data_IF_187626306490
#
_entry.id   IF_187626306490
#
_cell.length_a   1.000
_cell.length_b   1.000
_cell.length_c   1.000
_cell.angle_alpha   90.00
_cell.angle_beta   90.00
_cell.angle_gamma   90.00
#
_symmetry.space_group_name_H-M   'P 1'
#
loop_
_entity.id
_entity.type
_entity.pdbx_description
1 polymer ?
#
# COMPACT_ATOMS: atom_id res chain seq x y z
N UNK A 1 21.85 18.44 -7.35
CA UNK A 1 21.97 17.30 -7.61
C UNK A 1 21.09 16.99 -9.37
N UNK A 2 21.74 16.70 -9.59
CA UNK A 2 21.42 16.84 -11.68
C UNK A 2 20.19 16.32 -11.51
N UNK A 3 18.93 16.60 -12.74
CA UNK A 3 17.74 16.41 -12.56
C UNK A 3 17.42 15.09 -13.46
N UNK A 4 18.87 14.96 -14.08
CA UNK A 4 18.61 13.75 -15.52
C UNK A 4 19.13 12.71 -15.30
N UNK A 5 20.11 12.32 -14.70
CA UNK A 5 20.04 10.70 -13.36
C UNK A 5 19.16 10.28 -12.44
N UNK A 6 18.48 11.17 -11.66
CA UNK A 6 17.16 11.21 -11.15
C UNK A 6 16.08 10.50 -12.30
N UNK A 7 16.14 10.88 -13.50
CA UNK A 7 14.77 10.61 -14.41
C UNK A 7 15.24 8.96 -14.78
N UNK A 8 16.79 9.07 -14.86
CA UNK A 8 17.47 7.48 -15.73
C UNK A 8 16.87 6.33 -14.73
N UNK A 9 16.75 6.65 -13.84
CA UNK A 9 16.69 5.93 -12.42
C UNK A 9 15.31 5.46 -11.94
N UNK A 10 14.38 6.23 -12.52
CA UNK A 10 12.61 6.18 -12.47
C UNK A 10 12.26 4.97 -13.43
N UNK A 11 11.64 4.13 -13.23
CA UNK A 11 11.19 2.74 -13.72
C UNK A 11 12.03 2.20 -13.32
N UNK A 12 13.10 1.96 -13.16
CA UNK A 12 14.52 0.98 -12.75
C UNK A 12 13.83 -0.10 -12.39
N UNK A 13 14.11 -1.35 -12.54
CA UNK A 13 13.48 -2.26 -11.10
C UNK A 13 15.10 -1.97 -9.79
N UNK A 14 14.63 -2.12 -9.52
CA UNK A 14 15.20 -2.31 -7.81
C UNK A 14 15.21 -3.34 -6.66
N UNK A 15 16.20 -3.98 -6.11
CA UNK A 15 16.36 -4.40 -5.23
C UNK A 15 16.60 -4.08 -3.81
N UNK A 16 15.79 -3.77 -2.81
CA UNK A 16 15.69 -3.43 -1.78
C UNK A 16 16.07 -4.35 -0.49
N UNK A 17 17.48 -4.37 0.43
CA UNK A 17 16.94 -5.16 1.86
C UNK A 17 17.42 -4.55 2.58
N UNK A 18 16.25 -4.82 3.80
CA UNK A 18 15.76 -4.26 4.98
C UNK A 18 16.63 -4.65 5.99
N UNK A 19 16.12 -4.73 7.13
CA UNK A 19 16.75 -5.59 8.74
C UNK A 19 15.85 -6.67 8.30
N UNK A 20 14.42 -6.57 7.80
CA UNK A 20 13.29 -7.56 8.24
C UNK A 20 12.97 -8.27 6.70
N UNK A 21 14.19 -7.82 5.80
CA UNK A 21 13.13 -8.99 4.49
C UNK A 21 13.83 -8.10 2.59
N UNK A 22 14.13 -8.86 2.15
CA UNK A 22 14.20 -8.51 0.96
C UNK A 22 13.41 -7.96 0.03
N UNK A 23 13.27 -6.99 -0.76
CA UNK A 23 12.00 -6.96 -2.19
C UNK A 23 12.42 -6.20 -3.00
N UNK A 24 11.31 -6.55 -3.92
CA UNK A 24 12.12 -6.04 -5.58
C UNK A 24 10.72 -5.42 -5.91
N UNK A 25 11.16 -4.17 -6.66
CA UNK A 25 9.97 -3.51 -7.02
C UNK A 25 10.34 -2.44 -8.26
N UNK A 26 9.43 -1.70 -8.83
CA UNK A 26 9.90 -0.26 -9.73
C UNK A 26 10.14 0.56 -9.47
N UNK A 27 11.34 1.56 -8.99
CA UNK A 27 11.33 2.84 -8.51
C UNK A 27 10.37 3.84 -8.91
N UNK A 28 9.88 4.59 -8.39
CA UNK A 28 8.58 5.55 -8.31
C UNK A 28 9.12 7.06 -7.96
N UNK A 29 9.45 6.77 -6.83
CA UNK A 29 9.53 8.40 -6.30
C UNK A 29 10.67 8.34 -5.37
N UNK A 30 11.77 9.51 -5.34
CA UNK A 30 13.05 9.61 -4.51
C UNK A 30 12.70 10.40 -3.62
N UNK A 31 12.41 10.52 -2.00
CA UNK A 31 11.99 11.37 -1.72
C UNK A 31 14.11 12.07 -0.73
N UNK A 32 14.32 13.18 -1.22
CA UNK A 32 15.91 13.20 -0.53
C UNK A 32 15.48 14.02 0.76
N UNK A 33 14.83 13.94 1.33
CA UNK A 33 14.47 14.69 2.43
C UNK A 33 14.29 13.81 3.55
N UNK A 34 13.12 12.42 3.28
CA UNK A 34 13.60 11.90 4.06
C UNK A 34 14.43 10.34 3.67
N UNK A 35 14.74 10.35 2.74
CA UNK A 35 15.92 9.60 2.03
C UNK A 35 14.92 8.53 1.79
N UNK A 36 13.35 8.80 1.66
CA UNK A 36 12.65 7.39 1.32
C UNK A 36 12.31 7.00 0.27
N UNK A 37 12.10 5.85 -0.42
CA UNK A 37 12.01 5.20 -1.50
C UNK A 37 10.38 4.67 -1.80
N UNK A 38 9.61 5.10 -3.03
CA UNK A 38 8.54 4.91 -3.45
C UNK A 38 8.75 3.56 -4.79
N UNK A 39 8.15 2.39 -4.61
CA UNK A 39 8.50 1.43 -5.59
C UNK A 39 6.75 1.22 -5.67
N UNK A 40 6.70 0.47 -7.33
CA UNK A 40 5.53 -0.26 -7.34
C UNK A 40 5.63 -1.92 -7.71
N UNK A 41 4.57 -2.62 -8.41
CA UNK A 41 5.29 -4.04 -8.50
C UNK A 41 6.00 -4.84 -7.91
N UNK A 42 5.38 -4.61 -6.33
CA UNK A 42 6.47 -5.02 -5.31
C UNK A 42 6.55 -6.31 -5.01
N UNK A 43 7.72 -7.05 -4.58
CA UNK A 43 7.43 -8.26 -4.57
C UNK A 43 8.53 -8.69 -3.08
N UNK A 44 8.24 -9.27 -1.96
CA UNK A 44 8.87 -9.98 -1.06
C UNK A 44 9.58 -11.13 -1.60
N UNK A 45 10.71 -10.81 -1.78
CA UNK A 45 11.46 -12.41 -2.23
C UNK A 45 12.13 -13.31 -1.50
N UNK A 46 11.62 -13.08 0.16
CA UNK A 46 11.75 -14.09 1.04
C UNK A 46 10.81 -15.01 1.12
N UNK A 47 9.47 -14.48 1.03
CA UNK A 47 8.23 -15.18 1.28
C UNK A 47 7.59 -15.80 -0.43
N UNK A 48 8.54 -14.97 -1.12
CA UNK A 48 7.86 -15.26 -2.78
C UNK A 48 6.43 -14.91 -2.81
N UNK A 49 6.12 -13.53 -2.29
CA UNK A 49 4.47 -12.86 -2.65
C UNK A 49 4.61 -11.49 -3.43
N UNK A 50 3.87 -11.06 -4.12
CA UNK A 50 3.50 -9.73 -4.34
C UNK A 50 2.96 -9.09 -3.16
N UNK A 51 3.45 -7.49 -3.18
CA UNK A 51 2.58 -7.12 -2.42
C UNK A 51 1.92 -6.14 -2.97
N UNK A 52 0.35 -5.88 -2.54
CA UNK A 52 -0.61 -5.12 -3.60
C UNK A 52 -0.05 -3.39 -3.28
N UNK A 53 -0.67 -3.04 -4.22
CA UNK A 53 -0.18 -1.14 -4.43
C UNK A 53 1.46 -0.33 -4.17
N UNK A 54 1.45 0.63 -4.02
CA UNK A 54 2.39 0.98 -3.64
C UNK A 54 3.41 1.08 -2.77
N UNK A 55 4.46 0.79 -2.20
CA UNK A 55 5.14 0.70 -0.96
C UNK A 55 6.33 1.52 -1.12
N UNK A 56 6.22 2.08 0.24
CA UNK A 56 7.47 3.27 0.55
C UNK A 56 8.57 2.74 1.40
N UNK A 57 9.37 2.62 1.16
CA UNK A 57 10.78 2.77 1.83
C UNK A 57 11.43 3.46 2.27
N UNK A 58 11.94 3.54 4.12
CA UNK A 58 12.70 4.56 4.30
C UNK A 58 13.77 4.56 4.60
N UNK A 59 14.33 5.56 4.44
CA UNK A 59 16.19 5.36 3.89
C UNK A 59 16.77 5.10 5.48
N UNK A 60 16.27 5.19 6.32
CA UNK A 60 16.69 4.52 7.95
C UNK A 60 16.72 3.47 7.86
N UNK A 61 16.24 2.29 7.07
CA UNK A 61 15.54 1.36 7.08
C UNK A 61 16.66 0.35 6.32
N UNK A 62 16.54 1.21 4.70
CA UNK A 62 17.07 0.39 4.18
C UNK A 62 19.20 0.21 4.40
N UNK A 63 19.04 -1.14 4.00
CA UNK A 63 20.54 -1.98 4.10
C UNK A 63 21.57 -1.72 3.03
N UNK A 64 20.58 -1.85 1.61
CA UNK A 64 21.06 -2.08 0.53
C UNK A 64 20.19 -1.72 -0.44
N UNK A 65 20.71 -1.26 -1.10
CA UNK A 65 19.53 -0.74 -3.16
C UNK A 65 20.85 -1.22 -4.11
N UNK A 66 20.11 -2.14 -4.82
CA UNK A 66 21.06 -2.53 -5.70
C UNK A 66 20.07 -2.42 -7.16
N UNK A 67 20.35 -1.68 -7.94
CA UNK A 67 19.31 -1.90 -9.28
C UNK A 67 19.47 -3.04 -10.11
N UNK A 68 18.55 -3.40 -10.62
CA UNK A 68 18.49 -5.14 -10.89
C UNK A 68 18.75 -4.65 -12.55
N UNK A 69 18.25 -3.29 -13.51
CA UNK A 69 18.26 -3.15 -14.91
C UNK A 69 19.57 -2.68 -15.79
N UNK A 70 20.93 -2.98 -14.38
CA UNK A 70 22.36 -2.37 -14.77
C UNK A 70 23.09 -3.39 -15.62
N UNK A 71 22.19 -4.60 -16.20
CA UNK A 71 23.56 -5.71 -16.95
C UNK A 71 22.85 -5.61 -18.57
N UNK A 72 22.09 -4.41 -18.92
CA UNK A 72 21.77 -4.31 -20.68
C UNK A 72 23.09 -3.25 -21.02
N UNK A 73 24.48 -3.24 -21.02
CA UNK A 73 24.55 -2.11 -21.93
C UNK A 73 25.97 -2.83 -22.69
N UNK A 74 25.68 -3.04 -23.46
CA UNK A 74 26.61 -4.23 -24.47
C UNK A 74 26.51 -3.29 -25.78
N UNK A 75 26.86 -2.55 -25.90
CA UNK A 75 27.08 -2.41 -27.65
C UNK A 75 29.05 -2.41 -27.81
N UNK A 76 29.43 -2.92 -28.95
CA UNK A 76 29.06 -1.80 -30.20
C UNK A 76 28.43 -3.34 -31.28
N UNK A 77 28.41 -3.34 -32.88
CA UNK A 77 28.34 -1.86 -33.99
C UNK A 77 27.75 -2.09 -34.66
N UNK A 78 27.70 -1.20 -35.51
CA UNK A 78 26.64 -0.89 -36.56
C UNK A 78 26.95 -1.80 -37.61
N UNK A 79 25.60 -1.86 -38.54
CA UNK A 79 25.66 -1.87 -40.10
C UNK A 79 24.23 -1.88 -40.24
N UNK A 80 24.40 -0.62 -41.37
CA UNK A 80 23.02 0.18 -41.81
C UNK A 80 22.36 -1.05 -42.86
N UNK A 81 21.18 -0.93 -43.14
CA UNK A 81 20.59 -1.05 -44.56
C UNK A 81 19.27 -0.26 -44.27
N UNK A 82 18.91 1.09 -44.53
CA UNK A 82 18.03 1.25 -45.13
C UNK A 82 17.02 0.22 -46.31
N UNK A 83 15.17 0.15 -45.96
CA UNK A 83 14.51 0.42 -46.47
C UNK A 83 13.35 1.06 -46.42
N UNK A 84 13.05 1.77 -47.09
CA UNK A 84 11.70 2.86 -47.26
C UNK A 84 10.70 1.03 -47.44
N UNK A 85 9.80 1.61 -45.99
CA UNK A 85 8.44 1.45 -46.70
C UNK A 85 7.48 2.15 -46.68
N UNK A 86 6.61 3.08 -46.38
CA UNK A 86 5.30 4.30 -46.14
C UNK A 86 4.43 3.57 -46.24
N UNK A 87 3.65 3.75 -45.76
CA UNK A 87 2.19 3.02 -45.45
C UNK A 87 0.98 3.88 -44.72
N UNK A 88 0.85 5.34 -44.94
CA UNK A 88 -0.28 6.31 -44.63
C UNK A 88 -1.05 5.27 -44.03
N UNK A 89 -1.76 5.22 -42.40
CA UNK A 89 -3.21 5.23 -42.78
C UNK A 89 -3.56 6.04 -41.29
N UNK A 90 -4.43 7.65 -42.06
CA UNK A 90 -4.90 8.21 -40.58
C UNK A 90 -6.30 7.58 -40.30
N UNK A 91 -5.97 7.74 -38.67
CA UNK A 91 -7.29 7.43 -38.10
C UNK A 91 -7.30 8.39 -36.79
N UNK A 92 -7.90 9.41 -36.52
CA UNK A 92 -9.01 9.65 -36.17
C UNK A 92 -9.00 10.41 -34.38
N UNK A 93 -9.20 11.83 -34.57
CA UNK A 93 -9.43 11.90 -32.97
C UNK A 93 -10.51 10.98 -32.23
N UNK A 94 -10.08 10.36 -31.18
CA UNK A 94 -11.98 10.45 -30.29
C UNK A 94 -12.58 11.66 -29.79
N UNK A 95 -13.44 12.02 -30.26
CA UNK A 95 -14.65 12.44 -29.72
C UNK A 95 -14.98 12.68 -28.39
N UNK A 96 -14.91 13.06 -27.24
CA UNK A 96 -15.62 13.39 -25.68
C UNK A 96 -16.95 12.74 -25.43
N UNK A 97 -17.47 11.81 -26.02
CA UNK A 97 -19.31 12.06 -25.31
C UNK A 97 -19.55 10.99 -24.78
N UNK A 98 -18.70 11.19 -22.84
CA UNK A 98 -19.65 10.37 -22.16
C UNK A 98 -21.27 11.43 -21.80
N UNK A 99 -21.96 10.91 -21.31
CA UNK A 99 -23.07 11.87 -21.26
C UNK A 99 -22.63 11.44 -19.80
N UNK A 100 -22.53 13.09 -18.66
CA UNK A 100 -22.72 13.29 -17.92
C UNK A 100 -24.08 13.05 -17.07
N UNK A 101 -24.01 11.95 -16.50
CA UNK A 101 -24.46 11.58 -15.27
C UNK A 101 -24.05 12.39 -14.26
N UNK A 102 -25.02 13.51 -14.40
CA UNK A 102 -25.09 14.36 -12.43
C UNK A 102 -25.34 13.08 -11.88
N UNK A 103 -23.81 13.19 -11.05
CA UNK A 103 -23.88 12.62 -9.50
C UNK A 103 -25.20 13.08 -8.89
N UNK A 104 -26.19 12.16 -8.78
CA UNK A 104 -27.04 12.36 -8.15
C UNK A 104 -26.40 13.11 -6.32
N UNK A 105 -26.53 14.20 -6.02
CA UNK A 105 -25.91 14.54 -4.76
C UNK A 105 -27.01 13.45 -3.93
N UNK A 106 -26.67 12.63 -3.44
CA UNK A 106 -27.04 11.90 -2.45
C UNK A 106 -26.81 12.55 -1.13
N UNK A 107 -28.59 13.60 -0.68
CA UNK A 107 -28.47 14.06 1.05
C UNK A 107 -27.80 13.32 1.58
N UNK A 108 -26.48 13.95 1.69
CA UNK A 108 -25.84 13.45 3.23
C UNK A 108 -26.40 13.80 4.02
N UNK A 109 -27.83 13.02 4.46
CA UNK A 109 -28.59 13.19 5.94
C UNK A 109 -27.38 13.48 6.56
N UNK A 110 -27.56 14.63 7.27
CA UNK A 110 -26.86 15.28 8.58
C UNK A 110 -26.62 13.97 9.47
N UNK A 111 -25.56 13.08 9.57
CA UNK A 111 -25.30 12.39 10.46
C UNK A 111 -25.64 12.80 11.84
N UNK A 112 -26.82 13.33 12.65
CA UNK A 112 -26.81 13.74 14.12
C UNK A 112 -25.21 12.99 14.49
N UNK A 113 -24.61 13.68 15.02
CA UNK A 113 -23.48 13.64 15.82
C UNK A 113 -24.16 13.02 17.40
N UNK A 114 -24.31 11.64 17.10
CA UNK A 114 -24.40 10.22 17.64
C UNK A 114 -22.77 10.26 17.83
N UNK A 115 -21.99 10.96 18.97
CA UNK A 115 -20.82 10.55 19.59
C UNK A 115 -21.03 9.19 20.02
N UNK A 116 -20.89 7.97 18.95
CA UNK A 116 -20.61 6.49 18.87
C UNK A 116 -19.43 6.18 19.98
N UNK A 117 -19.67 5.87 21.18
CA UNK A 117 -18.82 5.75 22.43
C UNK A 117 -18.21 4.52 21.75
N UNK A 118 -16.52 4.04 22.21
CA UNK A 118 -15.42 4.02 21.96
C UNK A 118 -15.53 2.26 22.99
N UNK A 119 -15.48 1.03 22.10
CA UNK A 119 -14.77 0.16 23.32
C UNK A 119 -13.69 0.02 23.53
N UNK A 120 -12.82 -0.08 24.62
CA UNK A 120 -11.31 -0.48 24.78
C UNK A 120 -11.03 -1.82 24.66
N UNK A 121 -10.55 -2.89 24.04
CA UNK A 121 -10.27 -3.81 24.22
C UNK A 121 -8.41 -4.01 24.43
N UNK A 122 -8.53 -4.23 25.80
CA UNK A 122 -7.03 -4.16 26.53
C UNK A 122 -6.88 -5.50 27.00
N UNK A 123 -7.68 -6.75 26.99
CA UNK A 123 -7.84 -8.10 27.46
C UNK A 123 -8.18 -8.82 26.73
N UNK A 124 -8.02 -9.98 26.92
CA UNK A 124 -9.37 -11.18 26.00
C UNK A 124 -9.80 -11.85 26.61
N UNK A 125 -10.57 -11.36 28.05
CA UNK A 125 -11.66 -11.86 28.49
C UNK A 125 -12.93 -11.66 27.99
N UNK A 126 -13.72 -10.69 28.72
CA UNK A 126 -15.44 -10.46 28.47
C UNK A 126 -15.80 -10.04 26.75
N UNK A 127 -14.53 -8.60 26.39
CA UNK A 127 -14.89 -7.91 25.08
C UNK A 127 -14.10 -8.49 24.07
N UNK A 128 -13.10 -8.65 24.15
CA UNK A 128 -12.12 -9.30 22.77
C UNK A 128 -13.37 -10.22 21.87
N UNK A 129 -13.48 -11.42 22.38
CA UNK A 129 -14.24 -12.24 21.80
C UNK A 129 -15.65 -11.92 21.20
N UNK A 130 -16.39 -11.17 21.52
CA UNK A 130 -17.75 -10.98 20.94
C UNK A 130 -16.94 -9.42 19.86
N UNK A 131 -16.20 -8.64 20.40
CA UNK A 131 -16.11 -7.70 19.10
C UNK A 131 -15.22 -8.16 17.74
N UNK A 132 -14.80 -9.34 18.02
CA UNK A 132 -14.21 -10.29 17.05
C UNK A 132 -14.88 -11.00 16.08
N UNK A 133 -16.16 -11.19 16.92
CA UNK A 133 -16.98 -12.10 16.40
C UNK A 133 -18.11 -11.18 15.63
N UNK A 134 -18.41 -9.64 16.17
CA UNK A 134 -18.80 -8.73 15.58
C UNK A 134 -18.47 -8.24 15.02
N UNK A 135 -17.11 -7.59 14.36
CA UNK A 135 -16.27 -7.12 13.56
C UNK A 135 -16.39 -8.17 12.24
N UNK A 136 -16.61 -9.40 12.62
CA UNK A 136 -16.14 -10.49 10.81
C UNK A 136 -17.94 -10.71 10.37
N UNK A 137 -18.47 -10.47 11.22
CA UNK A 137 -19.79 -10.04 10.30
C UNK A 137 -20.05 -8.57 9.38
N UNK A 138 -18.88 -7.94 9.43
CA UNK A 138 -19.56 -6.77 8.72
C UNK A 138 -18.67 -7.24 7.30
N UNK A 139 -19.32 -6.46 5.89
CA UNK A 139 -18.98 -6.25 4.74
C UNK A 139 -17.99 -5.43 4.59
N UNK A 140 -17.96 -4.25 5.67
CA UNK A 140 -16.96 -3.63 5.49
C UNK A 140 -16.71 -2.67 6.94
N UNK A 141 -15.59 -2.55 6.66
CA UNK A 141 -14.85 -1.58 7.98
C UNK A 141 -14.17 -0.34 7.95
N UNK A 142 -14.26 0.30 8.90
CA UNK A 142 -13.18 1.73 8.89
C UNK A 142 -12.07 0.89 10.01
N UNK A 143 -10.47 0.64 9.18
CA UNK A 143 -9.36 0.64 10.22
C UNK A 143 -8.36 2.15 10.41
N UNK A 144 -7.74 2.20 11.06
CA UNK A 144 -7.21 2.94 11.59
C UNK A 144 -5.80 2.41 12.56
N UNK A 145 -4.53 3.07 12.38
CA UNK A 145 -3.51 2.11 13.38
C UNK A 145 -3.12 3.63 14.02
N UNK A 146 -2.62 3.45 15.13
CA UNK A 146 -1.82 4.32 15.85
C UNK A 146 -0.12 3.49 16.28
N UNK A 147 0.92 4.05 15.83
CA UNK A 147 2.45 3.59 16.59
C UNK A 147 3.88 3.92 16.74
N UNK A 148 4.66 4.23 17.35
CA UNK A 148 5.47 4.87 17.44
C UNK A 148 6.78 4.50 15.98
N UNK A 149 7.48 5.01 15.72
CA UNK A 149 8.39 4.97 14.64
C UNK A 149 7.73 4.18 13.13
N UNK A 150 6.18 4.81 12.76
CA UNK A 150 5.29 4.30 12.01
C UNK A 150 5.76 3.53 10.62
N UNK A 151 4.92 2.54 9.65
CA UNK A 151 5.92 1.74 9.19
C UNK A 151 6.14 0.74 9.37
N UNK A 152 7.23 -0.62 8.95
CA UNK A 152 8.17 -1.50 9.16
C UNK A 152 8.44 -1.92 9.89
N UNK A 153 9.45 -1.28 10.92
CA UNK A 153 9.88 -1.19 11.89
C UNK A 153 8.95 -0.58 13.30
N UNK A 154 8.66 0.24 12.69
CA UNK A 154 7.61 0.65 13.77
C UNK A 154 6.71 -0.11 14.49
N UNK A 155 6.69 0.14 15.65
CA UNK A 155 5.92 -0.26 17.30
C UNK A 155 4.55 -0.18 16.75
N UNK A 156 3.38 -0.75 16.24
CA UNK A 156 2.09 -0.78 16.67
C UNK A 156 1.21 -1.09 17.78
N UNK A 157 0.85 0.21 18.19
CA UNK A 157 0.21 0.30 19.90
C UNK A 157 -1.19 0.18 19.65
N UNK A 158 -1.62 0.39 18.73
CA UNK A 158 -2.91 0.61 19.05
C UNK A 158 -4.08 0.36 17.28
N UNK A 159 -4.81 -0.29 17.24
CA UNK A 159 -5.92 -0.59 16.20
C UNK A 159 -7.21 -0.30 16.53
N UNK A 160 -7.32 0.94 15.84
CA UNK A 160 -9.08 1.59 15.72
C UNK A 160 -9.50 0.76 14.72
N UNK A 161 -10.79 -0.22 15.35
CA UNK A 161 -11.60 -0.59 14.50
C UNK A 161 -13.19 0.05 14.22
N UNK A 162 -13.58 0.74 12.92
CA UNK A 162 -15.09 1.51 13.15
C UNK A 162 -16.37 0.27 11.59
N UNK A 163 -17.09 0.02 12.67
CA UNK A 163 -18.21 -0.52 11.73
C UNK A 163 -19.20 0.61 11.54
N UNK A 164 -20.13 0.45 11.34
CA UNK A 164 -21.29 1.31 11.21
C UNK A 164 -22.00 2.06 12.18
N UNK A 165 -21.98 1.22 13.18
CA UNK A 165 -22.22 1.33 14.25
C UNK A 165 -21.55 1.19 15.88
N UNK A 166 -20.43 1.09 15.85
CA UNK A 166 -19.49 0.82 17.02
C UNK A 166 -18.08 1.24 16.82
N UNK A 167 -17.64 1.27 17.64
CA UNK A 167 -15.55 1.74 17.45
C UNK A 167 -15.16 1.16 18.69
N UNK A 168 -14.31 -0.04 17.74
CA UNK A 168 -13.44 -0.79 19.05
C UNK A 168 -11.78 -0.19 18.78
N UNK A 169 -11.30 -0.15 20.04
CA UNK A 169 -10.16 0.38 20.01
C UNK A 169 -9.42 -1.07 20.99
N UNK A 170 -8.37 -1.66 19.66
CA UNK A 170 -7.40 -2.94 20.22
C UNK A 170 -6.08 -2.31 20.90
N UNK A 171 -5.96 -2.27 21.84
CA UNK A 171 -4.59 -2.02 22.62
C UNK A 171 -3.59 -3.16 22.72
N UNK A 172 -2.96 -3.19 21.17
CA UNK A 172 -2.06 -3.96 20.89
C UNK A 172 -0.78 -4.32 21.72
N UNK A 173 0.13 -2.85 22.23
CA UNK A 173 0.64 -2.77 23.47
C UNK A 173 0.47 -3.69 24.28
N UNK A 174 -0.65 -4.10 24.93
CA UNK A 174 -0.94 -4.88 26.11
C UNK A 174 -1.27 -6.04 26.04
N UNK A 175 -2.33 -5.92 24.51
CA UNK A 175 -2.72 -7.69 24.19
C UNK A 175 -1.09 -8.37 23.20
N UNK A 176 -0.72 -7.22 22.78
CA UNK A 176 0.85 -8.35 21.85
C UNK A 176 0.16 -8.76 20.75
N UNK A 177 1.48 -9.40 20.53
CA UNK A 177 1.54 -10.18 19.03
C UNK A 177 -0.02 -11.37 18.90
N UNK A 178 -0.24 -11.77 19.82
CA UNK A 178 -1.43 -13.00 20.42
C UNK A 178 -2.77 -12.42 19.81
N UNK A 179 -3.02 -11.32 19.58
CA UNK A 179 -4.53 -10.65 19.37
C UNK A 179 -4.61 -10.64 17.84
N UNK A 180 -3.75 -11.01 17.09
CA UNK A 180 -3.60 -10.95 15.86
C UNK A 180 -4.27 -13.06 15.14
N UNK A 181 -3.00 -13.66 16.31
CA UNK A 181 -3.47 -15.37 16.25
C UNK A 181 -4.61 -15.07 16.54
N UNK A 182 -5.55 -14.70 17.51
CA UNK A 182 -6.88 -15.00 18.34
C UNK A 182 -7.78 -14.69 17.31
N UNK A 183 -7.78 -13.66 16.61
CA UNK A 183 -9.07 -12.94 15.94
C UNK A 183 -8.75 -11.64 14.61
N UNK A 184 -8.08 -11.15 15.13
CA UNK A 184 -7.31 -9.79 14.05
C UNK A 184 -6.89 -9.91 13.23
N UNK A 185 -6.11 -11.08 12.71
CA UNK A 185 -5.45 -11.74 11.37
C UNK A 185 -7.08 -12.07 10.46
N UNK A 186 -7.85 -13.04 11.05
CA UNK A 186 -8.76 -13.52 10.30
C UNK A 186 -9.81 -12.41 9.84
N UNK A 187 -9.78 -10.83 10.40
CA UNK A 187 -10.61 -9.95 10.08
C UNK A 187 -9.92 -9.09 8.75
N UNK A 188 -8.60 -8.67 8.85
CA UNK A 188 -7.64 -7.72 8.34
C UNK A 188 -7.06 -8.33 7.17
N UNK A 189 -7.50 -9.73 7.03
CA UNK A 189 -6.67 -10.73 5.67
C UNK A 189 -7.69 -11.13 5.48
N UNK A 190 -9.36 -10.73 5.68
CA UNK A 190 -10.53 -11.54 4.71
C UNK A 190 -10.91 -10.46 3.16
N UNK A 191 -10.40 -11.22 2.65
CA UNK A 191 -11.03 -11.21 0.78
C UNK A 191 -12.38 -10.22 1.04
N UNK A 192 -13.28 -11.01 1.93
CA UNK A 192 -14.67 -10.79 2.24
C UNK A 192 -15.32 -9.40 2.92
N UNK A 193 -14.31 -8.57 3.26
CA UNK A 193 -14.24 -7.46 4.54
C UNK A 193 -13.95 -6.26 3.53
N UNK A 194 -14.32 -5.57 2.63
CA UNK A 194 -13.14 -4.03 2.49
C UNK A 194 -12.92 -3.34 4.32
N UNK A 195 -11.73 -2.71 3.80
CA UNK A 195 -10.78 -1.85 4.90
C UNK A 195 -10.60 -0.86 4.53
#
# INVERSE_FOLDING_TARGET
MDSLWFREILSKRVKVTLVCGTYSGCLRHVDAATKAIVLDQVEDLENNRKLPGIKMFFGYEIKNLEILDALSTSYPNESATQTTNVNNNKRDKPEDTTPEKSFHEQHFSELEDESLEYILIDQFHQKFGPAIFHIKQQSVIGVAVEGIDICRFGKLCLIQIATNDQIYLFDIFLLGPVAFKNGLKMILEDSDILK
#
